data_IF_110444824542
#
_entry.id   IF_110444824542
#
_cell.length_a   1.000
_cell.length_b   1.000
_cell.length_c   1.000
_cell.angle_alpha   90.00
_cell.angle_beta   90.00
_cell.angle_gamma   90.00
#
_symmetry.space_group_name_H-M   'P 1'
#
loop_
_entity.id
_entity.type
_entity.pdbx_description
1 polymer ?
#
# COMPACT_ATOMS: atom_id res chain seq x y z
N UNK A 1 -10.52 22.02 27.38
CA UNK A 1 -10.74 20.42 26.64
C UNK A 1 -11.99 20.96 26.00
N UNK A 2 -11.73 21.31 24.79
CA UNK A 2 -13.00 21.46 23.89
C UNK A 2 -12.84 20.09 23.28
N UNK A 3 -14.04 19.27 24.11
CA UNK A 3 -14.49 18.31 22.86
C UNK A 3 -14.72 18.63 21.71
N UNK A 4 -13.76 18.51 20.67
CA UNK A 4 -14.45 18.70 19.21
C UNK A 4 -15.16 17.23 18.72
N UNK A 5 -16.08 16.95 18.58
CA UNK A 5 -16.92 15.87 17.77
C UNK A 5 -16.49 15.57 16.67
N UNK A 6 -15.62 16.38 15.63
CA UNK A 6 -14.65 15.56 14.49
C UNK A 6 -13.45 14.91 15.10
N UNK A 7 -13.05 15.29 15.98
CA UNK A 7 -11.59 14.71 16.50
C UNK A 7 -12.16 13.08 16.44
N UNK A 8 -13.02 13.06 17.57
CA UNK A 8 -13.47 11.52 17.51
C UNK A 8 -14.05 10.34 16.45
N UNK A 9 -14.39 11.74 15.68
CA UNK A 9 -14.76 11.13 14.35
C UNK A 9 -13.68 10.66 13.41
N UNK A 10 -12.94 11.20 13.51
CA UNK A 10 -11.92 11.20 12.27
C UNK A 10 -10.81 9.95 12.79
N UNK A 11 -10.32 9.95 14.35
CA UNK A 11 -9.76 8.40 14.88
C UNK A 11 -10.59 7.39 14.67
N UNK A 12 -11.80 7.10 14.63
CA UNK A 12 -12.53 5.81 14.72
C UNK A 12 -12.59 5.42 13.00
N UNK A 13 -12.73 6.42 12.20
CA UNK A 13 -12.72 6.47 10.60
C UNK A 13 -11.23 5.83 10.32
N UNK A 14 -10.38 6.36 11.04
CA UNK A 14 -8.63 6.15 10.87
C UNK A 14 -8.75 4.81 10.87
N UNK A 15 -9.40 4.19 12.16
CA UNK A 15 -8.50 3.22 12.66
C UNK A 15 -9.60 1.89 12.03
N UNK A 16 -10.73 2.13 11.63
CA UNK A 16 -11.56 0.96 10.53
C UNK A 16 -10.77 1.23 9.11
N UNK A 17 -10.46 2.23 8.76
CA UNK A 17 -9.61 2.42 7.17
C UNK A 17 -8.44 1.52 7.70
N UNK A 18 -7.85 1.63 8.54
CA UNK A 18 -6.46 0.90 8.97
C UNK A 18 -6.95 -0.77 9.35
N UNK A 19 -7.86 -1.14 9.32
CA UNK A 19 -8.10 -2.73 9.79
C UNK A 19 -9.02 -2.95 8.17
N UNK A 20 -9.33 -2.41 7.38
CA UNK A 20 -9.83 -2.46 6.41
C UNK A 20 -8.66 -2.71 5.24
N UNK A 21 -7.30 -1.90 5.67
CA UNK A 21 -5.99 -2.26 4.77
C UNK A 21 -5.53 -3.45 5.29
N UNK A 22 -5.52 -3.53 6.53
CA UNK A 22 -4.67 -4.93 7.20
C UNK A 22 -5.63 -6.18 6.73
N UNK A 23 -6.98 -6.33 6.14
CA UNK A 23 -7.65 -6.97 5.51
C UNK A 23 -7.13 -7.56 4.19
N UNK A 24 -7.41 -6.34 3.60
CA UNK A 24 -6.82 -6.43 2.15
C UNK A 24 -5.32 -6.49 1.69
N UNK A 25 -4.79 -6.07 2.80
CA UNK A 25 -3.29 -6.36 2.89
C UNK A 25 -2.84 -7.79 3.05
N UNK A 26 -3.65 -8.62 3.70
CA UNK A 26 -3.77 -9.90 4.03
C UNK A 26 -3.65 -10.93 2.46
N UNK A 27 -4.64 -10.79 2.02
CA UNK A 27 -4.66 -11.23 0.25
C UNK A 27 -3.75 -11.03 -0.11
N UNK A 28 -3.61 -9.50 -0.26
CA UNK A 28 -2.72 -8.83 -1.35
C UNK A 28 -1.09 -9.59 -0.43
N UNK A 29 -1.05 -10.30 0.31
CA UNK A 29 0.55 -10.07 1.27
C UNK A 29 0.57 -11.90 0.89
N UNK A 30 -0.43 -12.75 0.59
CA UNK A 30 -0.59 -13.90 0.20
C UNK A 30 0.03 -13.81 -1.41
N UNK A 31 -0.72 -13.17 -2.13
CA UNK A 31 -0.13 -13.19 -2.98
C UNK A 31 1.21 -12.97 -3.22
N UNK A 32 1.61 -11.83 -2.80
CA UNK A 32 3.07 -11.57 -2.92
C UNK A 32 4.05 -12.69 -2.06
N UNK A 33 3.29 -13.08 -1.36
CA UNK A 33 4.71 -14.42 -0.95
C UNK A 33 4.17 -15.33 -1.93
N UNK A 34 3.52 -16.07 -2.61
CA UNK A 34 3.28 -16.51 -3.75
C UNK A 34 4.56 -16.44 -5.06
N UNK A 35 4.29 -15.11 -4.90
CA UNK A 35 5.58 -14.50 -6.15
C UNK A 35 6.40 -14.30 -5.77
N UNK A 36 7.00 -14.34 -4.35
CA UNK A 36 8.09 -14.12 -4.08
C UNK A 36 8.74 -15.53 -3.61
N UNK A 37 8.24 -16.68 -3.76
CA UNK A 37 8.59 -18.37 -3.37
C UNK A 37 8.77 -18.75 -5.12
N UNK A 38 7.96 -18.02 -5.70
CA UNK A 38 8.06 -18.43 -7.04
C UNK A 38 9.50 -18.00 -7.77
N UNK A 39 9.49 -16.66 -7.78
CA UNK A 39 10.67 -16.00 -8.33
C UNK A 39 12.12 -16.43 -7.85
N UNK A 40 12.13 -16.59 -6.27
CA UNK A 40 12.67 -17.18 -5.72
C UNK A 40 13.71 -18.71 -6.37
N UNK A 41 12.70 -19.20 -6.20
CA UNK A 41 12.81 -20.24 -6.96
C UNK A 41 13.84 -21.01 -8.53
N UNK A 42 12.94 -19.64 -9.28
CA UNK A 42 13.12 -19.38 -10.99
C UNK A 42 14.60 -18.62 -10.54
N UNK A 43 15.29 -18.03 -9.94
CA UNK A 43 16.65 -17.35 -10.03
C UNK A 43 17.83 -17.93 -9.29
N UNK A 44 17.64 -19.60 -9.27
CA UNK A 44 19.12 -19.83 -8.79
C UNK A 44 20.54 -19.72 -9.36
N UNK A 45 20.90 -19.57 -8.33
CA UNK A 45 22.34 -19.29 -9.22
C UNK A 45 22.67 -17.52 -9.26
N UNK A 46 21.57 -17.01 -9.36
CA UNK A 46 21.70 -15.36 -9.43
C UNK A 46 22.29 -14.74 -8.10
N UNK A 47 23.66 -13.95 -8.36
CA UNK A 47 23.83 -12.88 -7.28
C UNK A 47 22.70 -11.86 -7.01
N UNK A 48 22.24 -11.69 -5.54
CA UNK A 48 21.70 -11.25 -4.99
C UNK A 48 19.85 -11.96 -5.10
N UNK A 49 19.96 -13.14 -5.03
CA UNK A 49 18.78 -13.89 -5.42
C UNK A 49 17.48 -13.16 -4.86
N UNK A 50 18.08 -13.41 -3.08
CA UNK A 50 16.81 -12.35 -2.74
C UNK A 50 16.02 -10.82 -3.06
N UNK A 51 17.36 -10.42 -3.02
CA UNK A 51 16.64 -8.84 -3.40
C UNK A 51 16.11 -8.98 -4.40
N UNK A 52 16.20 -9.66 -5.40
CA UNK A 52 16.26 -9.28 -7.19
C UNK A 52 14.60 -10.02 -7.10
N UNK A 53 13.91 -10.80 -6.13
CA UNK A 53 12.69 -11.95 -6.15
C UNK A 53 12.12 -10.70 -5.41
N UNK A 54 12.43 -10.35 -4.07
CA UNK A 54 11.61 -9.51 -3.67
C UNK A 54 11.28 -8.33 -4.58
N UNK A 55 11.81 -7.09 -5.23
CA UNK A 55 11.62 -6.35 -6.26
C UNK A 55 11.13 -6.68 -6.56
N UNK A 56 11.43 -7.62 -8.22
CA UNK A 56 10.12 -8.25 -9.18
C UNK A 56 8.55 -8.21 -8.61
N UNK A 57 8.49 -9.47 -6.91
CA UNK A 57 7.50 -9.82 -7.16
C UNK A 57 6.76 -8.57 -6.00
N UNK A 58 7.56 -7.65 -5.86
CA UNK A 58 6.74 -6.40 -5.23
C UNK A 58 6.29 -5.54 -6.31
N UNK A 59 7.20 -5.29 -7.01
CA UNK A 59 6.54 -4.10 -8.31
C UNK A 59 5.59 -5.00 -9.11
N UNK A 60 5.56 -6.46 -9.53
CA UNK A 60 4.02 -7.12 -10.11
C UNK A 60 2.60 -6.93 -9.00
N UNK A 61 2.83 -7.49 -7.94
CA UNK A 61 1.73 -7.21 -6.47
C UNK A 61 1.30 -5.52 -6.26
N UNK A 62 2.27 -4.77 -6.85
CA UNK A 62 1.42 -3.44 -6.01
C UNK A 62 0.76 -2.97 -6.93
N UNK A 63 0.71 -3.17 -8.39
CA UNK A 63 -0.71 -3.09 -9.35
C UNK A 63 -1.57 -3.15 -8.38
N UNK A 64 -1.85 -4.40 -8.26
CA UNK A 64 -2.99 -5.29 -7.68
C UNK A 64 -3.44 -4.15 -6.19
N UNK A 65 -2.06 -4.36 -5.40
CA UNK A 65 -2.30 -3.73 -3.87
C UNK A 65 -3.00 -2.20 -4.73
N UNK A 66 -2.61 -1.25 -5.32
CA UNK A 66 -3.21 -0.27 -5.56
C UNK A 66 -4.91 -0.13 -5.75
N UNK A 67 -5.39 -1.18 -6.27
CA UNK A 67 -6.76 -1.36 -6.63
C UNK A 67 -7.41 -1.96 -5.97
N UNK A 68 -6.87 -2.95 -5.00
CA UNK A 68 -7.57 -3.60 -3.63
C UNK A 68 -7.85 -2.64 -2.92
N UNK A 69 -6.99 -1.51 -2.49
CA UNK A 69 -6.59 -0.28 -1.63
C UNK A 69 -7.47 0.27 -1.83
N UNK A 70 -7.55 1.16 -3.18
CA UNK A 70 -9.21 2.48 -3.36
C UNK A 70 -9.74 1.61 -3.44
N UNK A 71 -10.16 0.33 -3.76
CA UNK A 71 -12.03 0.23 -3.79
C UNK A 71 -12.22 -0.37 -2.25
N UNK A 72 -11.41 -0.93 -1.46
CA UNK A 72 -11.87 -1.87 -0.43
C UNK A 72 -11.38 -0.93 1.02
N UNK A 73 -10.03 -0.45 0.72
CA UNK A 73 -10.00 0.57 1.92
C UNK A 73 -10.16 1.95 2.18
N UNK A 74 -9.87 2.16 1.31
CA UNK A 74 -10.03 3.71 1.22
C UNK A 74 -11.59 4.37 0.22
N UNK A 75 -11.93 3.61 -0.32
CA UNK A 75 -13.16 3.69 -1.24
C UNK A 75 -12.75 5.50 -2.18
N UNK A 76 -12.17 5.70 -2.30
CA UNK A 76 -11.58 6.80 -3.22
C UNK A 76 -11.91 7.07 -4.19
N UNK A 77 -12.36 8.39 -4.20
CA UNK A 77 -13.06 9.12 -5.49
C UNK A 77 -12.17 9.72 -6.19
N UNK A 78 -11.06 9.91 -6.17
CA UNK A 78 -10.06 10.61 -7.16
C UNK A 78 -9.83 9.77 -8.21
N UNK A 79 -9.30 10.51 -9.22
CA UNK A 79 -9.13 10.02 -10.60
C UNK A 79 -8.01 8.82 -10.35
N UNK A 80 -8.66 7.30 -10.93
CA UNK A 80 -7.88 6.25 -11.43
C UNK A 80 -6.31 6.59 -11.09
N UNK A 81 -5.92 7.35 -12.41
CA UNK A 81 -4.52 7.53 -12.86
C UNK A 81 -3.82 8.56 -12.38
N UNK A 82 -4.31 9.39 -11.29
CA UNK A 82 -3.81 10.46 -10.48
C UNK A 82 -3.21 9.60 -8.93
N UNK A 83 -4.09 8.93 -8.54
CA UNK A 83 -3.82 8.18 -7.29
C UNK A 83 -3.09 6.67 -7.60
N UNK A 84 -3.04 6.17 -9.01
CA UNK A 84 -2.47 4.99 -9.10
C UNK A 84 -0.71 6.12 -9.35
N UNK A 85 -0.38 6.83 -10.05
CA UNK A 85 0.73 7.28 -10.09
C UNK A 85 1.63 8.00 -8.66
N UNK A 86 0.57 8.05 -7.77
CA UNK A 86 1.26 8.72 -6.67
C UNK A 86 1.41 7.44 -5.60
N UNK A 87 0.64 6.79 -5.74
CA UNK A 87 0.57 5.14 -5.28
C UNK A 87 2.08 4.51 -5.75
N UNK A 88 2.31 4.58 -6.96
CA UNK A 88 3.24 4.44 -7.51
C UNK A 88 4.52 4.49 -7.28
N UNK A 89 4.85 6.17 -6.57
CA UNK A 89 5.86 6.84 -6.38
C UNK A 89 5.92 6.42 -5.30
N UNK A 90 4.82 6.17 -4.09
CA UNK A 90 5.35 6.06 -2.68
C UNK A 90 6.13 4.48 -2.71
N UNK A 91 5.26 3.69 -3.51
CA UNK A 91 5.80 2.01 -3.60
C UNK A 91 7.11 2.48 -3.90
N UNK A 92 7.71 2.57 -5.08
CA UNK A 92 9.20 2.97 -5.52
C UNK A 92 9.96 3.28 -4.90
N UNK A 93 9.48 4.22 -4.36
CA UNK A 93 10.77 4.62 -2.77
C UNK A 93 10.54 3.37 -1.56
N UNK A 94 9.63 3.21 -1.23
CA UNK A 94 9.29 2.02 -0.63
C UNK A 94 10.50 0.69 -0.75
N UNK A 95 10.24 0.60 -2.31
CA UNK A 95 10.92 -0.55 -2.99
C UNK A 95 12.33 -0.61 -2.94
N UNK A 96 12.88 0.58 -3.04
CA UNK A 96 14.62 0.69 -3.52
C UNK A 96 14.80 0.27 -2.08
N UNK A 97 14.33 1.28 -0.64
CA UNK A 97 14.87 0.86 0.41
C UNK A 97 14.70 0.01 0.72
N UNK A 98 13.36 -1.43 0.90
CA UNK A 98 13.60 -2.68 1.31
C UNK A 98 13.81 -3.59 0.42
N UNK A 99 14.47 -3.55 -0.72
CA UNK A 99 15.60 -3.98 -1.79
C UNK A 99 16.58 -4.15 -1.23
N UNK A 100 17.30 -3.21 -0.45
CA UNK A 100 18.74 -2.73 -0.23
C UNK A 100 18.44 -3.20 1.29
N UNK A 101 17.00 -3.47 1.80
CA UNK A 101 17.53 -4.10 3.14
C UNK A 101 17.31 -5.70 2.67
N UNK A 102 16.80 -6.73 2.14
CA UNK A 102 16.46 -7.90 1.50
C UNK A 102 18.22 -7.65 1.16
N UNK A 103 18.79 -6.91 0.13
CA UNK A 103 20.36 -7.69 -0.09
C UNK A 103 20.98 -7.42 1.13
N UNK A 104 20.68 -6.50 1.88
CA UNK A 104 22.00 -6.72 2.74
C UNK A 104 21.89 -7.51 3.81
N UNK A 105 20.64 -7.74 4.24
CA UNK A 105 20.45 -8.85 6.01
C UNK A 105 20.51 -10.35 5.10
N UNK A 106 19.60 -10.22 3.96
CA UNK A 106 19.43 -11.71 3.15
C UNK A 106 20.52 -12.48 2.34
N UNK A 107 21.34 -11.57 1.37
CA UNK A 107 22.30 -11.94 0.57
C UNK A 107 23.36 -11.69 0.86
N UNK A 108 23.75 -10.63 2.28
CA UNK A 108 25.08 -10.17 2.62
C UNK A 108 24.98 -10.60 3.76
N UNK A 109 24.42 -10.85 4.32
CA UNK A 109 24.38 -11.01 6.02
C UNK A 109 24.39 -12.42 6.15
N UNK A 110 23.50 -13.61 5.37
CA UNK A 110 23.59 -14.55 5.14
C UNK A 110 22.04 -15.02 6.41
N UNK A 111 21.01 -13.54 6.70
CA UNK A 111 19.75 -14.05 7.06
C UNK A 111 19.13 -14.94 6.42
N UNK A 112 18.28 -15.78 7.03
CA UNK A 112 16.89 -16.24 6.55
C UNK A 112 16.27 -15.52 5.29
N UNK A 113 16.06 -15.87 4.57
CA UNK A 113 15.72 -14.89 3.71
C UNK A 113 14.18 -14.38 3.44
N UNK A 114 13.07 -15.36 4.23
CA UNK A 114 11.51 -15.77 4.66
C UNK A 114 11.81 -14.89 5.90
N UNK A 115 12.47 -15.11 7.02
CA UNK A 115 12.64 -14.05 8.00
C UNK A 115 12.88 -12.87 7.41
N UNK A 116 13.98 -12.52 6.95
CA UNK A 116 13.96 -10.75 6.31
C UNK A 116 12.90 -10.48 5.44
N UNK A 117 12.21 -11.37 4.74
CA UNK A 117 11.22 -10.58 3.75
C UNK A 117 10.08 -10.72 4.78
N UNK A 118 9.35 -11.40 5.99
CA UNK A 118 8.05 -11.02 6.79
C UNK A 118 8.69 -9.63 7.70
N UNK A 119 9.90 -9.22 7.89
CA UNK A 119 10.36 -8.00 8.86
C UNK A 119 9.92 -7.03 8.17
N UNK A 120 10.65 -7.11 6.65
CA UNK A 120 10.59 -6.00 5.31
C UNK A 120 8.96 -5.87 5.53
N UNK A 121 8.18 -6.83 5.13
CA UNK A 121 7.07 -6.74 5.23
C UNK A 121 5.93 -5.70 6.03
N UNK A 122 6.54 -6.53 7.28
CA UNK A 122 5.79 -5.49 8.54
C UNK A 122 6.22 -4.33 8.53
N UNK A 123 7.54 -3.87 8.46
CA UNK A 123 7.80 -3.03 8.91
C UNK A 123 7.42 -1.24 7.74
N UNK A 124 7.57 -2.20 6.06
CA UNK A 124 7.02 -1.34 5.11
C UNK A 124 5.37 -1.45 4.70
N UNK A 125 5.33 -2.50 5.19
CA UNK A 125 3.32 -2.16 5.40
C UNK A 125 2.50 -1.25 5.96
N UNK A 126 3.39 -1.16 7.52
CA UNK A 126 2.90 0.38 8.38
C UNK A 126 3.32 1.35 7.48
N UNK A 127 4.41 1.43 7.31
CA UNK A 127 4.70 2.66 6.35
C UNK A 127 3.89 3.06 5.12
N UNK A 128 4.04 1.68 4.00
CA UNK A 128 2.71 1.72 3.14
C UNK A 128 1.34 2.93 3.31
N UNK A 129 0.91 2.01 5.09
CA UNK A 129 -0.41 2.71 5.03
C UNK A 129 -0.81 3.84 5.49
N UNK A 130 0.55 4.39 5.92
CA UNK A 130 0.72 6.10 6.47
C UNK A 130 0.98 6.49 5.26
N UNK A 131 1.95 6.49 4.66
CA UNK A 131 2.12 7.44 3.08
C UNK A 131 0.76 7.44 2.10
N UNK A 132 -0.01 6.14 1.52
CA UNK A 132 -1.30 6.10 1.19
C UNK A 132 -2.36 7.06 1.59
N UNK A 133 -2.27 6.45 2.65
CA UNK A 133 -3.58 7.61 3.62
C UNK A 133 -3.52 8.78 3.40
N UNK A 134 -2.34 9.43 3.45
CA UNK A 134 -2.05 11.08 4.11
C UNK A 134 -1.33 11.59 2.65
N UNK A 135 -0.70 10.58 1.76
CA UNK A 135 -0.88 11.36 0.61
C UNK A 135 -1.08 10.77 -1.08
N UNK A 136 -1.59 9.94 -1.29
CA UNK A 136 -2.17 9.22 -2.23
C UNK A 136 -3.58 9.33 -1.98
N UNK A 137 -4.53 8.87 -0.70
CA UNK A 137 -6.08 9.13 -0.56
C UNK A 137 -6.21 10.24 0.87
N UNK A 138 -5.91 11.22 0.68
CA UNK A 138 -6.23 12.33 1.48
C UNK A 138 -7.30 12.06 2.30
N UNK A 139 -7.62 12.74 3.50
CA UNK A 139 -9.52 12.51 4.37
C UNK A 139 -10.15 13.10 3.78
N UNK A 140 -9.93 14.07 3.19
CA UNK A 140 -10.74 15.47 2.52
C UNK A 140 -11.65 14.44 1.36
N UNK A 141 -11.51 13.29 0.69
CA UNK A 141 -11.99 12.55 -0.68
C UNK A 141 -13.10 11.74 0.24
N UNK A 142 -12.58 11.31 1.16
CA UNK A 142 -13.58 10.87 2.12
C UNK A 142 -14.90 11.28 2.90
N UNK A 143 -15.01 12.65 2.79
CA UNK A 143 -15.52 13.26 4.04
C UNK A 143 -16.51 13.91 3.19
N UNK A 144 -16.69 13.95 1.73
CA UNK A 144 -17.77 14.27 0.95
C UNK A 144 -19.01 12.88 0.26
N UNK A 145 -19.65 12.97 0.90
CA UNK A 145 -20.64 11.21 0.96
C UNK A 145 -20.98 11.46 -0.76
N UNK A 146 -20.94 10.03 -1.25
CA UNK A 146 -21.20 9.66 -3.08
C UNK A 146 -22.74 10.88 -3.34
N UNK A 147 -23.89 11.25 -2.57
CA UNK A 147 -24.72 11.72 -2.99
C UNK A 147 -24.22 13.17 -2.87
N UNK A 148 -23.64 13.90 -2.07
CA UNK A 148 -23.28 14.90 -2.06
C UNK A 148 -22.59 15.25 -3.11
N UNK A 149 -20.74 14.37 -3.66
CA UNK A 149 -20.48 14.34 -4.53
C UNK A 149 -21.60 14.42 -6.12
N UNK A 150 -22.30 13.46 -6.34
CA UNK A 150 -23.41 13.91 -7.16
C UNK A 150 -24.25 14.94 -7.09
N UNK A 151 -24.59 15.50 -6.01
CA UNK A 151 -25.06 16.88 -6.05
C UNK A 151 -24.31 17.93 -6.20
N UNK A 152 -23.53 17.87 -6.15
CA UNK A 152 -22.16 19.37 -6.72
C UNK A 152 -21.62 18.92 -8.00
N UNK A 153 -21.81 17.79 -9.02
CA UNK A 153 -21.66 17.72 -10.02
C UNK A 153 -23.29 17.90 -10.97
N UNK A 154 -24.19 18.02 -10.84
CA UNK A 154 -25.59 18.52 -10.88
C UNK A 154 -25.86 19.46 -10.96
N UNK A 155 -25.10 20.50 -10.10
CA UNK A 155 -25.50 22.00 -9.71
C UNK A 155 -24.60 22.49 -10.82
N UNK A 156 -22.91 21.94 -10.97
CA UNK A 156 -21.58 22.81 -11.74
C UNK A 156 -22.10 22.08 -13.07
N UNK A 157 -22.97 21.49 -13.55
CA UNK A 157 -23.82 21.12 -15.07
C UNK A 157 -24.76 21.56 -15.51
N UNK A 158 -25.55 22.88 -14.65
CA UNK A 158 -26.68 23.29 -14.89
C UNK A 158 -26.07 25.05 -14.38
N UNK A 159 -25.18 25.61 -14.31
CA UNK A 159 -24.01 26.73 -14.06
C UNK A 159 -23.42 26.90 -15.59
#
# INVERSE_FOLDING_TARGET
MTNDPNHGYQVKTLFKEYVLFCAVGTFNLAIFFLMYVATYSMFEGIQYRAASSWSISYLLSSVLSHTMHRWFTFKSLSPYGKSLVLTMAIYSILLVISTASQALLADTMGYNHILVWAMNTLAFGFASFLALRFVAFPASDGSISVKERMELTRIRRRS
#
